data_IF_515768566140
#
_entry.id   IF_515768566140
#
_cell.length_a   1.000
_cell.length_b   1.000
_cell.length_c   1.000
_cell.angle_alpha   90.00
_cell.angle_beta   90.00
_cell.angle_gamma   90.00
#
_symmetry.space_group_name_H-M   'P 1'
#
loop_
_entity.id
_entity.type
_entity.pdbx_description
1 polymer ?
#
# COMPACT_ATOMS: atom_id res chain seq x y z
N UNK A 1 -1.65 0.29 -4.98
CA UNK A 1 0.00 0.49 -5.41
C UNK A 1 -0.58 0.37 -7.26
N UNK A 2 -1.01 -0.71 -7.31
CA UNK A 2 -1.45 -0.65 -8.73
C UNK A 2 -1.70 0.19 -9.74
N UNK A 3 -3.40 0.66 -9.53
CA UNK A 3 -3.84 1.09 -9.70
C UNK A 3 -3.36 3.04 -9.44
N UNK A 4 -2.65 2.84 -8.42
CA UNK A 4 -2.17 4.30 -8.15
C UNK A 4 -0.84 4.84 -9.20
N UNK A 5 -0.07 3.55 -9.41
CA UNK A 5 1.28 4.23 -10.07
C UNK A 5 0.94 4.19 -11.41
N UNK A 6 -0.60 3.65 -11.91
CA UNK A 6 -0.34 3.60 -13.03
C UNK A 6 -1.34 4.47 -13.39
N UNK A 7 -1.67 5.35 -12.22
CA UNK A 7 -2.52 6.81 -12.62
C UNK A 7 -1.62 7.85 -12.57
N UNK A 8 -0.51 7.71 -11.62
CA UNK A 8 0.39 8.28 -11.46
C UNK A 8 1.20 8.55 -12.68
N UNK A 9 2.01 7.36 -13.51
CA UNK A 9 2.95 7.10 -14.92
C UNK A 9 2.19 7.84 -15.81
N UNK A 10 0.87 7.82 -16.27
CA UNK A 10 0.12 8.15 -17.02
C UNK A 10 -0.23 9.87 -16.87
N UNK A 11 -0.59 10.22 -15.90
CA UNK A 11 -0.44 11.61 -15.39
C UNK A 11 1.00 12.36 -16.01
N UNK A 12 1.60 11.64 -15.21
CA UNK A 12 3.45 12.33 -15.52
C UNK A 12 4.20 12.06 -17.14
N UNK A 13 3.73 11.20 -17.83
CA UNK A 13 3.90 10.54 -19.18
C UNK A 13 3.17 11.25 -20.21
N UNK A 14 1.78 11.56 -19.92
CA UNK A 14 0.79 12.49 -20.56
C UNK A 14 1.24 12.97 -21.86
N UNK A 15 2.16 14.19 -21.84
CA UNK A 15 3.43 14.79 -22.98
C UNK A 15 3.59 13.59 -23.95
N UNK A 16 4.37 12.46 -23.53
CA UNK A 16 5.14 11.72 -24.40
C UNK A 16 3.94 10.54 -25.49
N UNK A 17 4.64 10.31 -26.37
CA UNK A 17 3.76 9.03 -27.08
C UNK A 17 4.64 7.69 -26.19
N UNK A 18 4.42 7.38 -24.61
CA UNK A 18 4.39 6.17 -24.11
C UNK A 18 3.49 5.18 -23.84
N UNK A 19 3.08 4.41 -24.39
CA UNK A 19 1.84 3.63 -24.15
C UNK A 19 1.65 2.69 -22.51
N UNK A 20 1.27 3.24 -21.77
CA UNK A 20 1.31 2.50 -20.22
C UNK A 20 0.38 1.49 -20.13
N UNK A 21 0.40 0.32 -19.65
CA UNK A 21 -0.65 -0.51 -19.57
C UNK A 21 -0.95 -1.27 -17.98
N UNK A 22 -1.87 -1.74 -17.53
CA UNK A 22 -1.78 -2.10 -16.00
C UNK A 22 -1.73 -4.29 -16.44
N UNK A 23 -1.33 -4.42 -15.62
CA UNK A 23 -1.79 -6.32 -15.12
C UNK A 23 -2.23 -6.27 -13.95
N UNK A 24 -4.01 -5.81 -13.43
CA UNK A 24 -4.22 -6.38 -12.11
C UNK A 24 -5.41 -6.64 -11.90
N UNK A 25 -5.74 -8.23 -10.98
CA UNK A 25 -6.89 -8.58 -10.84
C UNK A 25 -8.53 -7.63 -11.23
N UNK A 26 -8.18 -6.57 -11.51
CA UNK A 26 -9.51 -5.35 -12.07
C UNK A 26 -9.94 -5.55 -13.73
N UNK A 27 -9.24 -5.75 -14.22
CA UNK A 27 -8.87 -6.19 -15.98
C UNK A 27 -9.79 -7.72 -16.08
N UNK A 28 -10.64 -7.58 -16.94
CA UNK A 28 -11.35 -8.57 -17.42
C UNK A 28 -10.52 -9.83 -18.08
N UNK A 29 -10.33 -11.36 -18.25
CA UNK A 29 -9.46 -12.22 -18.48
C UNK A 29 -9.43 -11.38 -20.30
N UNK A 30 -10.68 -11.07 -20.89
CA UNK A 30 -10.30 -10.44 -21.71
C UNK A 30 -9.38 -9.83 -22.19
N UNK A 31 -9.56 -8.34 -21.23
CA UNK A 31 -8.35 -7.78 -21.31
C UNK A 31 -7.11 -8.16 -20.61
N UNK A 32 -6.64 -8.58 -19.76
CA UNK A 32 -5.78 -9.06 -19.31
C UNK A 32 -4.87 -9.88 -20.50
N UNK A 33 -5.66 -10.95 -21.69
CA UNK A 33 -5.74 -11.00 -22.76
C UNK A 33 -5.05 -10.37 -23.79
N UNK A 34 -5.31 -9.28 -23.80
CA UNK A 34 -4.97 -8.15 -24.86
C UNK A 34 -3.72 -7.75 -24.60
N UNK A 35 -3.65 -7.27 -22.86
CA UNK A 35 -2.61 -6.72 -22.56
C UNK A 35 -1.43 -7.37 -22.52
N UNK A 36 -1.56 -8.72 -22.63
CA UNK A 36 -0.11 -10.07 -22.77
C UNK A 36 -0.13 -10.26 -24.09
N UNK A 37 -0.93 -10.42 -25.20
CA UNK A 37 -0.75 -9.85 -26.47
C UNK A 37 0.11 -8.95 -27.28
N UNK A 38 -0.15 -7.64 -26.82
CA UNK A 38 0.28 -6.51 -26.54
C UNK A 38 1.61 -6.35 -26.23
N UNK A 39 1.96 -6.85 -24.87
CA UNK A 39 3.28 -6.72 -24.29
C UNK A 39 4.45 -7.71 -25.07
N UNK A 40 4.15 -9.24 -25.72
CA UNK A 40 4.64 -9.17 -26.57
C UNK A 40 5.21 -9.64 -27.86
N UNK A 41 4.15 -8.35 -28.37
CA UNK A 41 4.41 -7.76 -29.44
C UNK A 41 5.50 -6.53 -29.43
N UNK A 42 5.48 -6.03 -28.20
CA UNK A 42 6.07 -4.73 -27.74
C UNK A 42 5.32 -3.45 -27.84
N UNK A 43 4.04 -3.30 -27.63
CA UNK A 43 3.65 -2.33 -28.17
C UNK A 43 2.53 -1.30 -26.65
N UNK A 44 3.48 -2.42 -25.33
CA UNK A 44 3.56 -1.59 -24.26
C UNK A 44 5.15 -1.08 -23.59
N UNK A 45 5.25 0.04 -23.42
CA UNK A 45 6.60 0.48 -23.07
C UNK A 45 6.34 0.12 -21.66
N UNK A 46 5.19 0.64 -20.88
CA UNK A 46 5.31 0.38 -19.52
C UNK A 46 4.29 -0.73 -19.08
N UNK A 47 4.39 -1.20 -18.00
CA UNK A 47 3.44 -1.97 -17.47
C UNK A 47 3.60 -2.43 -16.30
N UNK A 48 2.63 -2.12 -15.69
CA UNK A 48 2.53 -1.98 -14.13
C UNK A 48 1.65 -3.31 -13.70
N UNK A 49 2.14 -3.74 -12.51
CA UNK A 49 1.40 -5.07 -12.34
C UNK A 49 1.84 -5.64 -11.09
N UNK A 50 1.23 -7.04 -10.25
CA UNK A 50 1.35 -7.60 -9.23
C UNK A 50 2.24 -8.55 -9.67
N UNK A 51 2.35 -9.53 -8.88
CA UNK A 51 3.19 -10.94 -8.79
C UNK A 51 2.68 -11.51 -10.29
N UNK A 52 1.24 -11.09 -10.81
CA UNK A 52 0.74 -11.46 -12.02
C UNK A 52 1.81 -11.31 -13.26
N UNK A 53 2.88 -10.75 -13.07
CA UNK A 53 3.59 -10.79 -14.09
C UNK A 53 5.27 -11.25 -14.41
N UNK A 54 5.06 -11.85 -13.52
CA UNK A 54 6.53 -12.47 -13.16
C UNK A 54 5.75 -14.27 -13.11
N UNK A 55 4.92 -14.46 -13.72
CA UNK A 55 4.19 -15.69 -13.96
C UNK A 55 4.80 -16.13 -15.17
N UNK A 56 4.16 -17.63 -15.44
CA UNK A 56 5.84 -18.18 -16.72
C UNK A 56 4.86 -17.57 -18.10
N UNK A 57 3.45 -17.32 -18.44
CA UNK A 57 3.13 -17.03 -18.97
C UNK A 57 3.06 -15.75 -19.93
N UNK A 58 3.83 -14.91 -18.96
CA UNK A 58 4.55 -13.30 -19.74
C UNK A 58 5.76 -13.43 -20.17
N UNK A 59 5.58 -12.94 -21.25
CA UNK A 59 6.89 -12.61 -22.06
C UNK A 59 7.06 -11.28 -22.82
N UNK A 60 7.87 -10.76 -22.67
CA UNK A 60 8.33 -9.48 -22.82
C UNK A 60 9.02 -9.71 -24.41
N UNK A 61 8.84 -8.64 -25.14
CA UNK A 61 9.71 -8.26 -26.06
C UNK A 61 10.93 -8.28 -26.44
N UNK A 62 11.60 -7.33 -25.34
CA UNK A 62 12.99 -6.26 -24.98
C UNK A 62 12.48 -5.86 -23.55
N UNK A 63 12.95 -6.52 -22.29
CA UNK A 63 12.54 -5.62 -21.17
C UNK A 63 13.71 -5.46 -20.64
N UNK A 64 13.94 -3.99 -20.31
CA UNK A 64 15.12 -3.30 -20.10
C UNK A 64 15.53 -2.89 -18.56
N UNK A 65 14.55 -2.64 -17.84
CA UNK A 65 14.22 -2.21 -16.46
C UNK A 65 13.46 -2.67 -15.60
N UNK A 66 13.74 -3.37 -14.65
CA UNK A 66 12.23 -3.68 -13.65
C UNK A 66 12.86 -3.05 -12.05
N UNK A 67 11.35 -2.39 -12.05
CA UNK A 67 11.18 -1.82 -10.42
C UNK A 67 10.49 -2.34 -9.88
N UNK A 68 10.57 -2.53 -8.27
CA UNK A 68 9.83 -3.45 -7.97
C UNK A 68 10.09 -2.82 -6.40
N UNK A 69 8.68 -2.39 -6.56
CA UNK A 69 8.28 -1.59 -5.03
C UNK A 69 7.84 -2.71 -3.86
N UNK A 70 8.60 -2.21 -2.53
CA UNK A 70 8.33 -3.17 -1.51
C UNK A 70 8.54 -4.80 -1.79
N UNK A 71 9.48 -4.87 -2.02
CA UNK A 71 10.24 -6.20 -2.01
C UNK A 71 9.71 -7.47 -0.68
N UNK A 72 9.64 -6.83 -0.07
CA UNK A 72 9.71 -7.28 1.03
C UNK A 72 8.48 -8.80 1.34
N UNK A 73 7.34 -7.97 0.76
CA UNK A 73 6.39 -8.47 0.53
C UNK A 73 5.98 -9.19 -0.03
N UNK A 74 7.04 -9.75 -1.43
CA UNK A 74 6.91 -10.82 -2.07
C UNK A 74 7.61 -12.14 -1.20
N UNK A 75 6.57 -13.06 -1.74
CA UNK A 75 6.73 -14.46 -1.25
C UNK A 75 8.06 -14.48 -2.06
N UNK A 76 8.95 -16.01 -1.46
CA UNK A 76 9.90 -16.72 -1.85
C UNK A 76 10.13 -17.10 -3.27
N UNK A 77 8.80 -17.59 -3.70
CA UNK A 77 8.78 -18.18 -5.32
C UNK A 77 8.93 -17.23 -6.05
N UNK A 78 8.37 -15.64 -5.49
CA UNK A 78 8.60 -14.46 -6.68
C UNK A 78 9.59 -14.20 -6.59
N UNK A 79 10.28 -13.87 -5.00
CA UNK A 79 11.72 -13.81 -5.02
C UNK A 79 12.68 -14.36 -6.28
N UNK A 80 12.43 -16.04 -6.12
CA UNK A 80 13.22 -16.63 -7.00
C UNK A 80 13.14 -15.85 -8.49
N UNK A 81 12.07 -15.77 -8.40
CA UNK A 81 11.29 -15.77 -10.30
C UNK A 81 12.36 -14.09 -10.66
N UNK A 82 11.84 -13.34 -9.97
CA UNK A 82 12.63 -11.56 -9.56
C UNK A 82 13.73 -12.13 -9.82
N UNK A 83 14.81 -12.51 -8.84
CA UNK A 83 16.33 -12.81 -9.32
C UNK A 83 16.85 -13.47 -10.76
N UNK A 84 15.76 -14.48 -11.39
CA UNK A 84 16.38 -14.98 -12.51
C UNK A 84 16.17 -13.49 -13.62
N UNK A 85 15.40 -12.65 -13.30
CA UNK A 85 15.24 -11.46 -14.75
C UNK A 85 16.63 -10.70 -14.24
N UNK A 86 16.23 -10.42 -13.11
CA UNK A 86 17.50 -9.27 -12.51
C UNK A 86 18.37 -9.77 -12.85
N UNK A 87 19.25 -10.87 -13.77
CA UNK A 87 20.90 -11.38 -14.01
C UNK A 87 21.22 -10.95 -15.11
N UNK A 88 19.81 -10.14 -16.29
CA UNK A 88 20.08 -10.00 -17.63
C UNK A 88 19.55 -8.77 -18.25
N UNK A 89 18.95 -7.81 -16.72
CA UNK A 89 18.09 -6.35 -16.95
C UNK A 89 18.57 -5.86 -15.44
N UNK A 90 18.56 -4.41 -16.10
CA UNK A 90 19.16 -3.34 -14.81
C UNK A 90 17.67 -3.53 -13.57
N UNK A 91 17.70 -3.39 -12.50
CA UNK A 91 16.61 -3.08 -11.68
C UNK A 91 16.80 -2.37 -10.70
N UNK A 92 16.23 -1.48 -10.41
CA UNK A 92 15.43 -0.70 -9.06
C UNK A 92 14.69 -1.32 -8.26
N UNK A 93 15.29 -1.13 -6.87
CA UNK A 93 13.87 -1.72 -5.41
C UNK A 93 14.11 -0.41 -4.95
N UNK A 94 12.71 0.00 -4.89
CA UNK A 94 12.04 0.62 -3.54
C UNK A 94 11.65 -0.19 -2.33
N UNK A 95 11.84 0.81 -1.11
CA UNK A 95 11.08 0.40 -0.16
C UNK A 95 11.51 1.46 1.20
N UNK A 96 10.26 1.55 1.80
CA UNK A 96 10.11 2.40 2.86
C UNK A 96 10.64 1.73 4.11
N UNK A 97 11.26 0.53 3.61
CA UNK A 97 11.69 0.05 5.14
C UNK A 97 12.66 -0.92 4.91
N UNK A 98 14.42 -0.99 4.48
CA UNK A 98 15.03 -1.50 4.11
C UNK A 98 14.98 -3.47 4.82
N UNK A 99 15.16 -4.15 4.11
CA UNK A 99 15.31 -5.44 4.77
C UNK A 99 16.69 -6.00 5.70
N UNK A 100 16.84 -6.26 6.76
CA UNK A 100 18.18 -5.90 7.71
C UNK A 100 19.45 -6.99 6.50
N UNK A 101 18.84 -7.80 5.89
CA UNK A 101 20.27 -8.37 5.41
C UNK A 101 20.30 -7.62 3.70
N UNK A 102 19.49 -6.81 3.18
CA UNK A 102 19.23 -5.92 2.03
C UNK A 102 20.52 -4.63 2.43
N UNK A 103 20.42 -4.29 3.82
CA UNK A 103 20.73 -2.95 4.46
C UNK A 103 22.26 -3.40 4.43
N UNK A 104 22.32 -4.72 5.24
CA UNK A 104 24.33 -5.04 5.32
C UNK A 104 24.43 -5.27 4.18
N UNK A 105 24.08 -5.85 3.60
CA UNK A 105 24.76 -6.01 1.88
C UNK A 105 24.96 -4.86 0.99
N UNK A 106 24.45 -3.74 1.24
CA UNK A 106 24.49 -2.15 0.78
C UNK A 106 25.80 -1.58 1.42
N UNK A 107 25.47 -1.92 2.81
CA UNK A 107 26.94 -1.12 3.80
C UNK A 107 28.26 -1.61 3.76
N UNK A 108 28.26 -3.05 3.03
CA UNK A 108 29.42 -3.87 2.94
C UNK A 108 30.20 -3.59 1.16
N UNK A 109 28.81 -2.75 0.54
CA UNK A 109 29.87 -2.10 -0.52
C UNK A 109 28.69 -3.65 -2.02
N UNK A 110 28.33 -4.63 -1.68
CA UNK A 110 27.31 -5.52 -2.56
C UNK A 110 26.74 -4.93 -2.92
N UNK A 111 25.96 -3.92 -2.89
CA UNK A 111 24.71 -3.26 -3.59
C UNK A 111 24.69 -1.59 -3.44
N UNK A 112 24.54 -1.02 -4.66
CA UNK A 112 24.40 0.39 -4.50
C UNK A 112 23.11 1.11 -3.70
N UNK A 113 23.15 2.02 -2.59
CA UNK A 113 22.21 2.34 -1.96
C UNK A 113 21.78 3.95 -1.79
N UNK A 114 21.32 4.31 -2.39
CA UNK A 114 20.36 5.58 -2.30
C UNK A 114 19.72 5.86 -1.43
N UNK A 115 20.13 7.06 -0.21
CA UNK A 115 18.91 6.87 0.81
C UNK A 115 17.71 8.72 0.86
N UNK A 116 16.94 8.56 0.44
CA UNK A 116 16.30 9.75 0.25
C UNK A 116 15.71 10.63 2.27
N UNK A 117 16.40 11.10 2.68
CA UNK A 117 16.12 11.44 3.63
C UNK A 117 15.70 12.77 4.38
N UNK A 118 15.39 13.97 2.99
CA UNK A 118 14.83 15.00 2.56
C UNK A 118 13.06 14.49 2.67
N UNK A 119 12.72 15.38 3.74
CA UNK A 119 11.10 15.03 3.55
C UNK A 119 10.57 16.85 1.91
N UNK A 120 9.61 16.30 1.86
CA UNK A 120 8.67 16.97 1.13
C UNK A 120 8.53 18.19 1.63
N UNK A 121 9.04 19.94 1.20
CA UNK A 121 8.65 21.38 1.89
C UNK A 121 7.61 21.29 2.67
N UNK A 122 5.99 20.50 2.07
CA UNK A 122 5.09 20.89 2.93
C UNK A 122 4.43 19.60 3.64
N UNK A 123 5.92 19.05 4.39
CA UNK A 123 5.72 17.65 4.92
C UNK A 123 5.50 17.91 6.52
N UNK A 124 4.65 18.77 7.26
CA UNK A 124 4.66 18.86 8.59
C UNK A 124 4.68 17.73 9.23
N UNK A 125 5.43 17.48 10.58
CA UNK A 125 5.69 16.69 11.10
C UNK A 125 4.46 15.69 11.74
N UNK A 126 4.40 14.22 12.02
CA UNK A 126 2.86 13.68 12.89
C UNK A 126 3.37 13.52 13.70
N UNK A 127 2.23 14.39 14.73
CA UNK A 127 2.38 14.25 16.19
C UNK A 127 1.76 12.87 17.02
N UNK A 128 3.02 12.77 17.30
CA UNK A 128 2.73 11.25 18.09
C UNK A 128 3.34 11.04 19.45
N UNK A 129 1.56 10.30 19.59
CA UNK A 129 1.50 10.54 21.04
C UNK A 129 1.61 9.30 21.56
N UNK A 130 2.24 8.57 23.16
CA UNK A 130 2.12 7.14 23.51
C UNK A 130 1.82 7.07 24.70
N UNK A 131 0.16 6.72 25.00
CA UNK A 131 -0.27 6.40 26.53
C UNK A 131 -1.11 4.89 26.43
N UNK A 132 -1.60 4.78 27.92
CA UNK A 132 -2.11 3.77 28.33
C UNK A 132 -3.72 4.08 27.08
N UNK A 133 -4.30 2.98 27.19
CA UNK A 133 -5.41 3.06 26.26
C UNK A 133 -6.58 3.84 27.64
N UNK A 134 -6.82 4.80 27.22
CA UNK A 134 -8.18 5.77 27.53
C UNK A 134 -8.96 5.93 26.36
N UNK A 135 -9.88 5.92 26.74
CA UNK A 135 -11.27 5.95 26.00
C UNK A 135 -11.53 7.43 25.70
N UNK A 136 -11.32 8.12 26.55
CA UNK A 136 -11.85 9.61 27.04
C UNK A 136 -10.96 10.57 25.67
N UNK A 137 -9.42 9.75 25.75
CA UNK A 137 -8.45 10.54 24.66
C UNK A 137 -8.62 9.80 23.32
N UNK A 138 -8.60 8.86 23.03
CA UNK A 138 -9.28 8.40 22.20
C UNK A 138 -10.30 8.59 21.37
N UNK A 139 -11.60 9.44 22.49
CA UNK A 139 -12.85 9.94 21.60
C UNK A 139 -12.57 11.35 21.24
N UNK A 140 -11.71 11.78 22.06
CA UNK A 140 -11.19 13.39 21.96
C UNK A 140 -10.44 13.24 20.51
N UNK A 141 -9.35 12.47 19.51
CA UNK A 141 -9.09 12.24 18.97
C UNK A 141 -9.83 12.14 18.13
N UNK A 142 -10.79 11.15 18.31
CA UNK A 142 -11.37 10.76 17.02
C UNK A 142 -12.56 12.06 16.24
N UNK A 143 -13.03 13.05 17.55
CA UNK A 143 -14.30 14.18 17.46
C UNK A 143 -12.84 14.95 16.36
N UNK A 144 -11.95 15.28 17.04
CA UNK A 144 -11.03 16.66 16.54
C UNK A 144 -10.88 16.05 14.62
N UNK A 145 -10.94 14.97 14.77
CA UNK A 145 -10.82 14.63 13.36
C UNK A 145 -11.97 14.22 12.67
N UNK A 146 -13.31 14.11 13.09
CA UNK A 146 -15.06 14.05 12.70
C UNK A 146 -15.28 15.71 12.09
N UNK A 147 -14.68 16.59 13.42
CA UNK A 147 -14.41 18.23 13.46
C UNK A 147 -13.95 18.40 11.88
N UNK A 148 -13.05 18.18 11.55
CA UNK A 148 -12.46 19.29 10.34
C UNK A 148 -12.51 17.64 9.01
N UNK A 149 -13.71 17.36 9.10
CA UNK A 149 -14.20 16.49 8.13
C UNK A 149 -13.32 15.19 7.36
N UNK A 150 -12.40 15.15 8.05
CA UNK A 150 -11.02 14.01 7.98
C UNK A 150 -11.82 12.32 8.08
N UNK A 151 -10.93 11.32 8.05
CA UNK A 151 -10.84 10.37 8.08
C UNK A 151 -9.73 9.82 8.51
N UNK A 152 -10.57 8.42 9.40
CA UNK A 152 -9.10 7.94 10.76
C UNK A 152 -9.35 6.44 10.09
N UNK A 153 -7.82 6.18 10.42
CA UNK A 153 -7.32 4.39 10.72
C UNK A 153 -7.67 4.45 11.92
N UNK A 154 -8.73 3.11 12.27
CA UNK A 154 -8.71 2.56 13.54
C UNK A 154 -7.84 1.11 13.82
N UNK A 155 -6.32 1.23 14.07
CA UNK A 155 -5.93 -0.13 13.67
C UNK A 155 -5.91 -1.27 14.82
N UNK A 156 -6.37 -2.53 14.48
CA UNK A 156 -7.12 -2.97 15.61
C UNK A 156 -6.17 -4.82 14.95
N UNK A 157 -5.21 -5.35 15.36
CA UNK A 157 -4.62 -6.37 14.59
C UNK A 157 -5.55 -7.28 14.77
N UNK A 158 -6.46 -7.59 15.49
CA UNK A 158 -7.38 -9.05 15.91
C UNK A 158 -8.64 -9.12 15.29
N UNK A 159 -8.75 -10.03 13.86
CA UNK A 159 -9.95 -9.96 13.19
C UNK A 159 -11.01 -10.71 14.34
N UNK A 160 -11.01 -11.59 15.27
CA UNK A 160 -12.07 -12.13 16.13
C UNK A 160 -12.22 -11.20 16.49
N UNK A 161 -12.27 -9.75 17.12
CA UNK A 161 -12.96 -8.94 17.72
C UNK A 161 -12.75 -7.09 17.63
N UNK A 162 -12.59 -7.58 16.06
CA UNK A 162 -12.66 -6.24 15.43
C UNK A 162 -14.14 -6.04 14.88
N UNK A 163 -14.99 -6.93 14.99
CA UNK A 163 -16.78 -6.41 15.19
C UNK A 163 -17.06 -5.56 16.51
N UNK A 164 -16.45 -6.37 17.41
CA UNK A 164 -16.60 -5.67 18.73
C UNK A 164 -16.16 -4.27 18.74
N UNK A 165 -15.01 -4.02 18.22
CA UNK A 165 -14.65 -2.29 18.58
C UNK A 165 -15.33 -1.69 17.26
N UNK A 166 -15.83 -2.10 16.34
CA UNK A 166 -16.30 -0.98 15.40
C UNK A 166 -17.91 -1.01 16.06
N UNK A 167 -18.51 -1.82 16.69
CA UNK A 167 -19.61 -1.62 17.54
C UNK A 167 -19.73 -1.01 18.75
N UNK A 168 -18.42 -0.14 19.74
CA UNK A 168 -18.22 -0.02 20.39
C UNK A 168 -17.83 1.05 20.14
N UNK A 169 -16.87 1.53 19.07
CA UNK A 169 -16.90 2.66 18.31
C UNK A 169 -18.60 3.47 17.69
N UNK A 170 -19.52 2.65 17.05
CA UNK A 170 -20.82 3.09 16.53
C UNK A 170 -21.45 3.61 17.72
N UNK A 171 -21.39 3.02 18.90
CA UNK A 171 -22.00 3.34 20.04
C UNK A 171 -21.58 4.98 20.56
N UNK A 172 -20.78 5.10 20.11
CA UNK A 172 -19.41 6.47 21.21
C UNK A 172 -19.98 7.08 20.21
N UNK A 173 -20.00 6.95 18.61
CA UNK A 173 -20.06 7.81 17.52
C UNK A 173 -21.09 7.40 16.72
N UNK A 174 -22.60 7.52 17.08
CA UNK A 174 -23.47 7.40 16.20
C UNK A 174 -23.81 8.04 14.84
N UNK A 175 -22.78 9.00 14.64
CA UNK A 175 -23.27 10.14 13.40
C UNK A 175 -21.96 9.55 12.76
N UNK A 176 -20.95 8.79 13.07
CA UNK A 176 -19.64 8.31 12.42
C UNK A 176 -19.96 7.23 11.56
N UNK A 177 -20.19 7.39 9.98
CA UNK A 177 -19.78 5.69 9.39
C UNK A 177 -18.74 5.23 9.15
N UNK A 178 -18.62 4.06 10.27
CA UNK A 178 -17.64 3.45 10.47
C UNK A 178 -17.73 1.70 9.56
N UNK A 179 -16.52 1.86 8.67
CA UNK A 179 -16.31 0.48 7.81
C UNK A 179 -15.16 -0.45 8.65
N UNK A 180 -15.32 -1.44 8.19
CA UNK A 180 -14.56 -2.69 8.63
C UNK A 180 -13.33 -3.45 7.74
N UNK A 181 -12.22 -3.62 7.70
CA UNK A 181 -11.36 -3.94 6.53
C UNK A 181 -10.18 -5.25 7.10
N UNK A 182 -10.51 -5.72 6.82
CA UNK A 182 -9.01 -6.95 7.53
C UNK A 182 -9.12 -8.00 6.24
N UNK A 183 -7.97 -8.99 6.74
CA UNK A 183 -7.23 -9.68 5.76
C UNK A 183 -7.68 -10.97 5.15
N UNK A 184 -8.82 -11.40 6.41
CA UNK A 184 -9.49 -12.36 6.33
C UNK A 184 -11.03 -12.20 5.16
N UNK A 185 -11.03 -11.18 4.90
CA UNK A 185 -12.11 -10.80 3.99
C UNK A 185 -11.82 -11.17 2.58
N UNK A 186 -12.85 -11.51 1.82
CA UNK A 186 -12.46 -11.59 0.19
C UNK A 186 -12.05 -10.42 -0.24
N UNK A 187 -11.37 -10.74 -1.16
CA UNK A 187 -10.44 -9.87 -1.69
C UNK A 187 -10.82 -8.59 -2.73
N UNK A 188 -12.36 -9.52 -3.21
CA UNK A 188 -13.14 -7.88 -3.87
C UNK A 188 -13.87 -7.20 -2.97
N UNK A 189 -14.20 -7.57 -1.45
CA UNK A 189 -15.00 -7.16 -0.90
C UNK A 189 -13.81 -6.08 0.41
N UNK A 190 -12.97 -6.41 0.14
CA UNK A 190 -12.05 -5.36 0.80
C UNK A 190 -11.66 -4.63 0.18
N UNK A 191 -11.62 -4.50 -0.97
CA UNK A 191 -11.65 -3.60 -2.21
C UNK A 191 -12.16 -2.74 -1.88
N UNK A 192 -13.66 -2.76 -2.21
CA UNK A 192 -14.78 -2.26 -2.44
C UNK A 192 -15.22 -1.23 -1.53
N UNK A 193 -14.67 -1.56 0.16
CA UNK A 193 -14.45 -1.38 1.12
C UNK A 193 -13.25 -0.31 1.18
N UNK A 194 -12.24 -0.16 0.30
CA UNK A 194 -11.40 0.50 0.47
C UNK A 194 -11.49 1.56 -0.72
N UNK A 195 -12.43 1.43 -1.92
CA UNK A 195 -13.16 2.39 -2.42
C UNK A 195 -14.02 3.25 -2.10
N UNK A 196 -14.82 2.72 -1.08
CA UNK A 196 -16.03 3.59 -0.66
C UNK A 196 -14.92 4.53 0.61
N UNK A 197 -14.35 3.53 0.97
CA UNK A 197 -13.37 4.72 2.07
C UNK A 197 -12.65 6.15 0.83
N UNK A 198 -11.98 5.71 0.04
CA UNK A 198 -11.45 6.89 -0.81
C UNK A 198 -12.56 7.83 -1.32
N UNK A 199 -13.92 7.07 -1.18
CA UNK A 199 -14.83 7.91 -2.07
C UNK A 199 -16.02 9.30 -0.83
N UNK A 200 -15.05 8.85 1.15
CA UNK A 200 -15.44 9.30 1.88
C UNK A 200 -16.87 9.13 2.41
N UNK A 201 -17.16 8.05 1.91
CA UNK A 201 -18.32 7.23 2.27
C UNK A 201 -18.01 6.61 3.94
N UNK A 202 -16.84 6.33 4.10
CA UNK A 202 -16.63 5.98 5.83
C UNK A 202 -15.72 7.17 6.27
N UNK A 203 -16.03 7.40 7.72
CA UNK A 203 -15.27 8.55 8.11
C UNK A 203 -14.22 7.98 8.76
N UNK A 204 -14.48 6.17 9.47
CA UNK A 204 -13.32 6.14 10.29
C UNK A 204 -13.36 4.41 9.88
N UNK A 205 -12.24 3.78 9.33
CA UNK A 205 -12.34 2.40 9.08
C UNK A 205 -11.34 1.98 10.44
N UNK A 206 -11.73 0.56 10.89
CA UNK A 206 -11.34 -0.08 11.56
C UNK A 206 -10.48 -1.29 10.74
N UNK A 207 -9.31 -1.52 10.66
CA UNK A 207 -8.40 -2.31 10.16
C UNK A 207 -7.44 -3.08 11.11
N UNK A 208 -7.01 -4.36 9.96
CA UNK A 208 -5.85 -4.78 10.69
C UNK A 208 -4.97 -4.40 9.81
N UNK A 209 -3.65 -4.74 10.11
CA UNK A 209 -2.28 -4.46 9.55
C UNK A 209 -1.87 -4.33 7.72
N UNK A 210 -3.37 -4.52 7.09
CA UNK A 210 -3.90 -4.44 5.95
C UNK A 210 -3.23 -3.32 5.20
N UNK A 211 -3.63 -2.24 5.90
CA UNK A 211 -3.28 -0.63 5.75
C UNK A 211 -2.25 -0.35 5.29
N UNK A 212 -1.13 -0.97 5.81
CA UNK A 212 0.69 -1.30 5.31
C UNK A 212 0.71 -0.98 3.98
N UNK A 213 0.22 -2.12 3.12
CA UNK A 213 0.29 -2.22 1.50
C UNK A 213 -0.14 -1.14 0.49
N UNK A 214 -0.13 0.20 1.08
CA UNK A 214 0.31 1.40 -0.13
C UNK A 214 -1.47 1.58 -0.84
N UNK A 215 -2.15 1.78 -0.03
CA UNK A 215 -2.93 2.49 -0.44
C UNK A 215 -2.72 4.13 0.60
N UNK A 216 -2.51 5.00 -0.22
CA UNK A 216 -1.95 6.20 0.26
C UNK A 216 -3.42 7.33 0.00
N UNK A 217 -3.98 7.70 1.56
CA UNK A 217 -5.30 8.34 1.67
C UNK A 217 -5.14 9.47 1.72
N UNK A 218 -5.03 10.58 0.83
CA UNK A 218 -4.75 12.56 1.72
C UNK A 218 -5.49 12.67 2.58
N UNK A 219 -6.80 12.38 2.49
CA UNK A 219 -8.26 12.76 3.48
C UNK A 219 -7.54 12.19 4.87
N UNK A 220 -6.90 11.08 5.00
CA UNK A 220 -6.79 10.48 6.58
C UNK A 220 -5.51 11.07 6.90
N UNK A 221 -5.90 11.83 8.24
CA UNK A 221 -4.64 12.59 8.92
C UNK A 221 -4.78 12.24 10.73
N UNK A 222 -5.66 11.39 10.61
CA UNK A 222 -5.27 10.35 12.04
C UNK A 222 -5.19 9.12 11.98
N UNK A 223 -4.46 8.46 12.51
CA UNK A 223 -3.94 6.99 13.00
C UNK A 223 -4.28 6.22 14.33
N UNK A 224 -5.47 5.89 14.83
CA UNK A 224 -5.44 5.23 16.57
C UNK A 224 -4.90 3.76 16.47
N UNK A 225 -3.64 3.47 16.64
CA UNK A 225 -2.86 2.17 16.78
C UNK A 225 -3.46 1.23 18.62
N UNK A 226 -4.77 0.23 18.46
CA UNK A 226 -4.70 -0.40 19.18
C UNK A 226 -3.90 -1.41 19.67
N UNK A 227 -3.18 -2.03 20.93
CA UNK A 227 -2.31 -2.67 21.69
C UNK A 227 -0.92 -2.49 21.02
N UNK A 228 -0.34 -0.91 20.15
CA UNK A 228 0.60 -0.96 19.80
C UNK A 228 2.20 -1.64 20.51
N UNK A 229 1.84 -2.12 21.46
CA UNK A 229 3.39 -3.02 21.94
C UNK A 229 3.28 -4.34 21.34
N UNK A 230 2.20 -4.84 20.70
CA UNK A 230 2.14 -6.17 19.38
C UNK A 230 2.93 -6.13 18.41
N UNK A 231 3.18 -4.46 17.68
CA UNK A 231 3.52 -4.09 16.29
C UNK A 231 5.48 -4.22 16.50
N UNK A 232 5.90 -4.51 15.59
CA UNK A 232 7.51 -5.15 15.18
C UNK A 232 7.26 -3.10 15.43
N UNK A 233 8.68 -2.80 15.15
CA UNK A 233 8.95 -1.20 14.80
C UNK A 233 8.95 -0.76 13.38
N UNK A 234 9.38 -1.37 12.63
CA UNK A 234 9.01 -1.54 11.29
C UNK A 234 7.67 -1.37 10.49
N UNK A 235 6.81 -1.74 11.34
CA UNK A 235 4.99 -2.15 11.39
C UNK A 235 4.84 -0.49 11.78
N UNK A 236 5.24 -0.43 12.91
CA UNK A 236 4.30 0.90 12.96
C UNK A 236 4.95 1.86 12.66
N UNK A 237 6.62 2.67 12.08
CA UNK A 237 7.19 3.27 11.25
C UNK A 237 6.00 3.25 9.87
N UNK A 238 6.06 2.18 9.41
CA UNK A 238 5.41 2.17 8.14
C UNK A 238 3.30 2.40 8.34
N UNK A 239 3.03 1.92 9.54
CA UNK A 239 1.59 2.72 9.96
C UNK A 239 1.71 4.27 9.87
N UNK A 240 2.22 4.77 10.37
CA UNK A 240 2.97 6.52 11.10
C UNK A 240 3.05 7.00 9.68
N UNK A 241 3.48 5.98 8.69
CA UNK A 241 3.40 6.72 7.05
C UNK A 241 2.35 6.96 5.87
N UNK A 242 1.68 6.11 6.98
CA UNK A 242 -0.28 6.50 6.05
C UNK A 242 -0.97 7.32 7.48
#
# INVERSE_FOLDING_TARGET
>A
LVQQHYDNFRERMSSFPINIDMLSRFRTKQEQKKVIEDLEEGKVDIIIGTHRLIQNDIRFKDLGLLIVDEEQRFGVLHKERIKKLKESIDSLTLTATPIPRTLHMSLIGVRDLSVINTPPEDRFPIATYICRRDDKVMAEAIRRELDREGQIFFVHNRVRSIQKIAGDLNRLFPQARIGIAHGQMAEEQLEDIMIDFLEKKYDVLVCTTIIEIGLDIPNVNTIIIDEAHKFGLSQLYQLRGR
#
